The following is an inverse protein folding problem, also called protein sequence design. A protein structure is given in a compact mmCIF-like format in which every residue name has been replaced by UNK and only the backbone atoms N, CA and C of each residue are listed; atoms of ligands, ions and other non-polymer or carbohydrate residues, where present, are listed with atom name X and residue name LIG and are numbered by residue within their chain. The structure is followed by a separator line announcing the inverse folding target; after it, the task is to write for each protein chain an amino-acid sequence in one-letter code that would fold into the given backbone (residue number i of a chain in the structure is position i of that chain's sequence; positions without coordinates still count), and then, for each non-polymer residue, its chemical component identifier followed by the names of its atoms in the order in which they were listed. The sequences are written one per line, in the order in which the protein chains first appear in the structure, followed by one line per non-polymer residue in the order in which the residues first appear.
data_IF_434485083754
#
_entry.id   IF_434485083754
#
_cell.length_a   1.000
_cell.length_b   1.000
_cell.length_c   1.000
_cell.angle_alpha   90.00
_cell.angle_beta   90.00
_cell.angle_gamma   90.00
#
_symmetry.space_group_name_H-M   'P 1'
#
loop_
_entity.id
_entity.type
_entity.pdbx_description
1 polymer ?
#
# COMPACT_ATOMS: atom_id res chain seq x y z
N UNK A 1 10.61 -3.79 -18.37
CA UNK A 1 9.91 -3.13 -17.03
C UNK A 1 10.21 -4.30 -15.79
N UNK A 2 10.97 -4.19 -14.99
CA UNK A 2 11.43 -5.18 -13.65
C UNK A 2 9.83 -5.26 -12.93
N UNK A 3 9.75 -6.37 -12.08
CA UNK A 3 8.21 -6.48 -11.08
C UNK A 3 8.27 -5.32 -10.61
N UNK A 4 9.01 -4.57 -10.07
CA UNK A 4 8.71 -3.30 -9.14
C UNK A 4 8.27 -2.16 -9.93
N UNK A 5 9.04 -1.92 -11.11
CA UNK A 5 7.76 -1.17 -11.95
C UNK A 5 6.72 -1.39 -12.49
N UNK A 6 6.86 -2.50 -13.39
CA UNK A 6 5.51 -3.12 -13.15
C UNK A 6 4.01 -2.84 -12.35
N UNK A 7 4.36 -3.29 -10.81
CA UNK A 7 3.95 -2.95 -9.60
C UNK A 7 3.36 -1.30 -9.67
N UNK A 8 4.55 -0.56 -9.74
CA UNK A 8 4.17 1.51 -9.28
C UNK A 8 3.33 1.44 -10.65
N UNK A 9 3.28 1.27 -12.17
CA UNK A 9 2.68 1.72 -13.18
C UNK A 9 0.92 1.49 -12.82
N UNK A 10 0.91 -0.17 -12.66
CA UNK A 10 -0.34 -0.56 -12.07
C UNK A 10 -1.39 0.13 -11.38
N UNK A 11 -0.46 1.02 -10.10
CA UNK A 11 -0.93 1.06 -9.08
C UNK A 11 -1.22 2.95 -9.64
N UNK A 12 -0.10 3.00 -10.08
CA UNK A 12 -0.85 4.67 -11.31
C UNK A 12 -1.70 4.67 -11.88
N UNK A 13 -2.28 3.52 -12.44
CA UNK A 13 -3.26 3.59 -13.24
C UNK A 13 -4.62 3.86 -12.11
N UNK A 14 -4.62 3.29 -11.15
CA UNK A 14 -5.86 3.41 -10.44
C UNK A 14 -6.47 2.57 -9.99
N UNK A 15 -6.31 1.02 -10.76
CA UNK A 15 -7.22 0.17 -11.21
C UNK A 15 -8.37 -0.34 -10.53
N UNK A 16 -9.38 -0.30 -10.48
CA UNK A 16 -10.51 -0.90 -9.90
C UNK A 16 -10.77 -2.15 -9.29
N UNK A 17 -10.06 -2.98 -9.40
CA UNK A 17 -9.51 -4.58 -8.88
C UNK A 17 -8.27 -4.02 -8.18
N UNK A 18 -7.69 -3.05 -7.90
CA UNK A 18 -6.48 -3.46 -7.24
C UNK A 18 -6.74 -4.19 -5.41
N UNK A 19 -5.24 -5.04 -5.13
CA UNK A 19 -5.93 -5.75 -4.39
C UNK A 19 -4.66 -5.22 -2.91
N UNK A 20 -5.03 -5.76 -1.70
CA UNK A 20 -4.24 -5.53 -1.03
C UNK A 20 -3.22 -6.13 -0.86
N UNK A 21 -2.85 -7.09 -0.81
CA UNK A 21 -1.72 -8.10 -1.68
C UNK A 21 -0.70 -7.68 -2.68
N UNK A 22 -1.35 -6.59 -3.63
CA UNK A 22 -0.61 -5.72 -4.52
C UNK A 22 -0.03 -4.46 -4.10
N UNK A 23 -1.19 -3.93 -2.99
CA UNK A 23 -0.27 -2.83 -2.07
C UNK A 23 0.71 -3.11 -1.23
N UNK A 24 0.78 -4.35 -0.24
CA UNK A 24 1.44 -5.26 0.60
C UNK A 24 3.15 -5.14 -0.58
N UNK A 25 2.90 -6.26 -1.56
CA UNK A 25 3.93 -6.60 -2.57
C UNK A 25 4.72 -5.01 -2.77
N UNK A 26 4.08 -3.99 -3.52
CA UNK A 26 4.66 -2.66 -3.73
C UNK A 26 5.56 -2.24 -2.23
N UNK A 27 4.56 -2.18 -1.86
CA UNK A 27 5.25 -0.95 -0.35
C UNK A 27 6.46 -2.28 0.27
N UNK A 28 6.54 -3.38 0.09
CA UNK A 28 7.73 -4.16 1.09
C UNK A 28 9.03 -4.09 0.15
N UNK A 29 8.60 -3.94 -1.24
CA UNK A 29 9.77 -3.45 -2.26
C UNK A 29 10.51 -1.89 -2.30
N UNK A 30 9.42 -0.93 -1.79
CA UNK A 30 9.83 0.11 -1.32
C UNK A 30 10.43 0.25 -0.27
N UNK A 31 10.62 -0.53 0.52
CA UNK A 31 11.03 -0.85 2.05
C UNK A 31 10.44 -0.62 3.37
N UNK A 32 9.45 -0.48 2.84
CA UNK A 32 8.10 -0.10 4.18
C UNK A 32 7.75 -1.89 4.85
N UNK A 33 7.69 -1.85 5.95
CA UNK A 33 7.66 -2.62 6.72
C UNK A 33 6.23 -2.94 7.57
N UNK A 34 5.49 -3.89 7.17
CA UNK A 34 3.99 -3.73 8.12
C UNK A 34 4.26 -4.04 9.51
N UNK A 35 3.28 -3.06 10.16
CA UNK A 35 3.25 -3.16 11.97
C UNK A 35 1.72 -3.11 12.01
N UNK A 36 1.67 -4.67 12.99
CA UNK A 36 0.12 -4.84 13.15
C UNK A 36 -0.27 -4.85 14.74
N UNK A 37 -0.38 -3.85 15.33
CA UNK A 37 -0.54 -3.52 17.07
C UNK A 37 -1.32 -4.54 17.75
N UNK A 38 -0.99 -6.27 17.18
CA UNK A 38 -1.68 -7.47 17.88
C UNK A 38 -3.52 -7.51 18.23
N UNK A 39 -4.04 -7.94 18.35
CA UNK A 39 -5.45 -8.45 18.31
C UNK A 39 -6.55 -7.83 18.34
N UNK A 40 -6.20 -6.48 18.78
CA UNK A 40 -7.54 -5.45 18.94
C UNK A 40 -7.11 -4.69 17.49
N UNK A 41 -6.40 -4.21 17.18
CA UNK A 41 -5.73 -3.53 16.02
C UNK A 41 -6.85 -3.00 14.70
N UNK A 42 -8.39 -3.76 14.46
CA UNK A 42 -9.16 -3.95 13.44
C UNK A 42 -8.19 -3.91 12.15
N UNK A 43 -9.08 -3.73 11.34
CA UNK A 43 -8.57 -3.35 10.06
C UNK A 43 -8.02 -2.67 9.81
N UNK A 44 -6.64 -1.78 10.39
CA UNK A 44 -5.82 -0.85 10.03
C UNK A 44 -4.40 -1.18 9.83
N UNK A 45 -3.74 -1.12 9.52
CA UNK A 45 -2.46 -1.82 9.32
C UNK A 45 -1.88 -0.41 8.96
N UNK A 46 -0.77 -0.46 9.79
CA UNK A 46 0.71 0.28 9.68
C UNK A 46 1.84 -0.05 8.85
N UNK A 47 2.43 0.76 8.11
CA UNK A 47 3.34 0.80 7.31
C UNK A 47 4.53 1.56 7.95
N UNK A 48 5.99 1.34 8.04
CA UNK A 48 6.78 2.05 8.25
C UNK A 48 7.66 1.94 7.73
N UNK A 49 8.80 2.51 6.90
CA UNK A 49 9.65 2.75 6.67
C UNK A 49 11.38 3.26 7.28
N UNK A 50 11.79 3.01 7.33
CA UNK A 50 12.73 3.34 8.59
C UNK A 50 14.24 4.03 8.12
N UNK A 51 14.34 4.13 6.52
CA UNK A 51 15.34 5.26 5.71
C UNK A 51 15.09 6.20 5.92
N UNK A 52 13.56 6.55 6.06
CA UNK A 52 13.17 8.27 6.17
C UNK A 52 12.09 8.41 6.71
N UNK A 53 11.76 7.39 7.62
CA UNK A 53 11.50 7.49 8.75
C UNK A 53 9.31 7.61 8.50
N UNK A 54 9.50 7.20 7.27
CA UNK A 54 7.87 7.85 6.43
C UNK A 54 6.96 6.60 6.85
N UNK A 55 5.63 6.84 6.92
CA UNK A 55 4.59 6.22 8.18
C UNK A 55 3.30 6.64 6.95
N UNK A 56 2.43 5.32 6.86
CA UNK A 56 1.31 5.02 5.91
C UNK A 56 0.09 4.34 6.71
N UNK A 57 -0.89 4.32 6.51
CA UNK A 57 -1.97 3.95 7.08
C UNK A 57 -2.66 3.19 6.35
N UNK A 58 -2.95 1.90 6.02
CA UNK A 58 -4.17 1.31 5.26
C UNK A 58 -4.96 0.56 5.67
N UNK A 59 -6.31 0.81 5.00
CA UNK A 59 -7.28 -0.40 5.59
C UNK A 59 -7.15 -1.45 4.73
N UNK A 60 -7.06 -2.72 5.21
CA UNK A 60 -7.27 -4.18 4.96
C UNK A 60 -8.51 -4.64 4.54
N UNK A 61 -8.95 -4.88 3.39
CA UNK A 61 -10.31 -5.35 3.23
C UNK A 61 -10.55 -6.25 3.86
N UNK A 62 -12.33 -6.39 4.01
CA UNK A 62 -12.55 -7.88 4.56
C UNK A 62 -13.75 -7.78 4.66
N UNK A 63 -14.31 -8.98 3.84
CA UNK A 63 -14.00 -10.28 3.48
C UNK A 63 -12.80 -10.60 2.50
N UNK A 64 -13.30 -9.76 1.43
CA UNK A 64 -12.33 -10.00 0.36
C UNK A 64 -10.81 -9.33 0.18
N UNK A 65 -9.88 -9.43 -0.68
CA UNK A 65 -8.61 -8.92 -0.83
C UNK A 65 -8.65 -7.54 -1.66
N UNK A 66 -9.71 -7.02 -2.42
CA UNK A 66 -10.03 -6.00 -3.15
C UNK A 66 -10.22 -4.60 -2.39
N UNK A 67 -9.23 -3.35 -2.64
CA UNK A 67 -9.11 -2.83 -1.97
C UNK A 67 -10.51 -1.27 -2.73
N UNK A 68 -11.05 -0.63 -1.51
CA UNK A 68 -11.82 0.16 -2.08
C UNK A 68 -11.26 1.84 -2.95
N UNK A 69 -11.67 1.72 -4.02
CA UNK A 69 -11.12 3.30 -4.64
C UNK A 69 -10.52 4.50 -3.88
N UNK A 70 -11.52 4.63 -2.61
CA UNK A 70 -10.53 5.73 -1.84
C UNK A 70 -9.44 5.29 -1.64
N UNK A 71 -8.96 3.86 -1.08
CA UNK A 71 -8.05 3.40 -0.36
C UNK A 71 -6.72 3.18 -1.36
N UNK A 72 -7.38 3.06 -2.80
CA UNK A 72 -6.32 3.14 -3.92
C UNK A 72 -5.78 4.36 -4.39
N UNK A 73 -6.40 4.97 -4.16
CA UNK A 73 -6.36 6.55 -4.78
C UNK A 73 -5.59 7.04 -3.55
N UNK A 74 -5.80 6.86 -1.97
CA UNK A 74 -5.15 7.69 -1.12
C UNK A 74 -3.48 7.05 -1.13
N UNK A 75 -3.58 5.80 -1.50
CA UNK A 75 -2.02 4.95 -1.63
C UNK A 75 -1.42 5.61 -2.92
N UNK A 76 -1.77 5.78 -3.81
CA UNK A 76 -1.34 6.37 -5.00
C UNK A 76 -0.93 7.99 -5.29
N UNK A 77 -1.89 8.52 -4.46
CA UNK A 77 -1.30 10.21 -4.23
C UNK A 77 0.05 9.76 -2.52
N UNK A 78 -0.39 9.18 -2.14
CA UNK A 78 0.61 9.21 -0.88
C UNK A 78 2.40 8.92 -1.57
N UNK A 79 2.63 7.59 -2.02
CA UNK A 79 3.89 7.13 -3.00
C UNK A 79 3.96 8.77 -4.43
N UNK A 80 2.92 9.00 -4.54
CA UNK A 80 3.68 10.45 -5.90
C UNK A 80 4.02 11.32 -4.76
N UNK A 81 3.18 11.48 -3.77
CA UNK A 81 3.78 13.07 -2.98
C UNK A 81 5.32 12.61 -2.65
N UNK A 82 5.36 10.93 -2.23
CA UNK A 82 7.38 11.08 -1.59
C UNK A 82 8.27 10.49 -2.71
N UNK A 83 8.14 10.43 -3.72
CA UNK A 83 8.60 10.48 -5.35
C UNK A 83 8.63 8.81 -5.62
N UNK A 84 7.88 8.15 -5.14
CA UNK A 84 7.65 6.56 -5.01
C UNK A 84 7.20 6.00 -6.18
N UNK A 85 6.49 6.84 -6.51
CA UNK A 85 5.09 6.54 -7.82
C UNK A 85 5.78 7.64 -8.90
#
# INVERSE_FOLDING_TARGET
MSKLEKAKARLSSRPKDYTYSEAKYLLTQLGFEEYNKGKTSGSRVKYYRKIDGKVMLLHKPHPFDQMSMGAIKDLANYLEGIGEL
#
